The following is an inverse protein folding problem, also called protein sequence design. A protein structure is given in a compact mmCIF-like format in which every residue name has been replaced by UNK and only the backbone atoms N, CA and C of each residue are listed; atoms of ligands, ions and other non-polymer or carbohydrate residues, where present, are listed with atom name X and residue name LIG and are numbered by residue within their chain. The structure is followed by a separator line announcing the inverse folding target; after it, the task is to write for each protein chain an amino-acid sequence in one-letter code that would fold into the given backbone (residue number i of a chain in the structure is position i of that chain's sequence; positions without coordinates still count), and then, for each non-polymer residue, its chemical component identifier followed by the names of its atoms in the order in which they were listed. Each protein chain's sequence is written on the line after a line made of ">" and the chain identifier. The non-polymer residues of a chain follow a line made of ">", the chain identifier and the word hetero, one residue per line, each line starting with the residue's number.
data_IF_361025620494
#
_entry.id   IF_361025620494
#
_cell.length_a   1.000
_cell.length_b   1.000
_cell.length_c   1.000
_cell.angle_alpha   90.00
_cell.angle_beta   90.00
_cell.angle_gamma   90.00
#
_symmetry.space_group_name_H-M   'P 1'
#
loop_
_entity.id
_entity.type
_entity.pdbx_description
1 polymer ?
#
# COMPACT_ATOMS: atom_id res chain seq x y z
N UNK A 1 7.22 14.99 5.09
CA UNK A 1 6.16 15.31 5.48
C UNK A 1 6.28 16.13 6.49
N UNK A 2 7.08 16.18 7.39
CA UNK A 2 8.00 17.67 8.22
C UNK A 2 7.53 18.56 7.92
N UNK A 3 8.32 19.00 6.80
CA UNK A 3 8.22 20.22 5.75
C UNK A 3 6.73 20.81 5.49
N UNK A 4 5.82 20.01 5.74
CA UNK A 4 4.02 20.36 5.44
C UNK A 4 3.23 20.39 6.59
N UNK A 5 3.84 19.66 7.64
CA UNK A 5 3.33 20.15 8.66
C UNK A 5 2.89 20.92 9.56
N UNK A 6 1.64 21.32 10.01
CA UNK A 6 1.12 22.72 10.60
C UNK A 6 0.40 22.34 11.86
N UNK A 7 0.53 23.12 13.07
CA UNK A 7 -0.13 22.87 14.06
C UNK A 7 -1.96 22.74 13.99
N UNK A 8 -2.58 21.94 14.05
CA UNK A 8 -3.97 21.35 13.79
C UNK A 8 -4.32 21.12 12.09
N UNK A 9 -2.86 20.80 11.15
CA UNK A 9 -2.77 20.41 10.14
C UNK A 9 -3.34 19.30 10.11
N UNK A 10 -4.38 18.73 9.13
CA UNK A 10 -4.02 17.08 8.58
C UNK A 10 -3.55 16.59 7.18
N UNK A 11 -2.89 15.73 7.18
CA UNK A 11 -2.10 15.20 6.56
C UNK A 11 -2.18 13.51 6.09
N UNK A 12 -2.45 13.08 5.08
CA UNK A 12 -2.66 11.74 4.74
C UNK A 12 -0.88 11.27 3.66
N UNK A 13 -0.50 10.33 4.88
CA UNK A 13 0.68 9.40 3.86
C UNK A 13 0.55 8.86 2.16
N UNK A 14 1.80 8.82 1.60
CA UNK A 14 1.55 8.19 0.47
C UNK A 14 0.58 7.01 0.28
N UNK A 15 0.71 6.32 -1.01
CA UNK A 15 -0.37 4.90 -0.79
C UNK A 15 0.51 3.97 0.05
N UNK A 16 0.31 3.38 0.52
CA UNK A 16 1.02 2.27 2.02
C UNK A 16 0.66 0.79 1.86
N UNK A 17 1.69 0.25 1.35
CA UNK A 17 0.92 -1.56 0.79
C UNK A 17 0.76 -2.30 2.36
N UNK A 18 -0.36 -2.71 1.91
CA UNK A 18 -0.85 -3.79 3.12
C UNK A 18 -0.18 -4.71 3.03
N UNK A 19 0.48 -5.52 2.10
CA UNK A 19 1.32 -6.83 2.29
C UNK A 19 2.43 -6.74 0.76
N UNK A 20 3.15 -8.08 0.95
CA UNK A 20 4.11 -8.01 0.23
C UNK A 20 3.60 -8.39 -1.39
N UNK A 21 2.75 -8.78 -2.32
CA UNK A 21 1.97 -8.20 -3.48
C UNK A 21 1.11 -6.96 -3.82
N UNK A 22 1.04 -6.32 -3.39
CA UNK A 22 0.12 -5.02 -3.65
C UNK A 22 1.13 -3.76 -3.97
N UNK A 23 2.58 -4.18 -4.33
CA UNK A 23 3.21 -2.99 -5.25
C UNK A 23 2.99 -2.98 -6.68
N UNK A 24 2.41 -2.26 -6.80
CA UNK A 24 2.32 -1.37 -8.69
C UNK A 24 3.33 -0.37 -8.90
N UNK A 25 3.91 -0.17 -7.88
CA UNK A 25 5.24 0.82 -8.50
C UNK A 25 6.37 0.49 -7.55
N UNK A 26 7.84 1.30 -8.09
CA UNK A 26 9.01 0.94 -6.95
C UNK A 26 8.84 1.84 -6.15
N UNK A 27 9.73 1.09 -4.87
CA UNK A 27 10.20 2.33 -3.90
C UNK A 27 8.87 2.81 -2.88
N UNK A 28 7.92 2.07 -3.60
CA UNK A 28 6.89 2.48 -2.19
C UNK A 28 6.89 2.38 -0.97
N UNK A 29 6.00 2.34 0.40
CA UNK A 29 6.34 2.01 1.46
C UNK A 29 5.22 1.20 1.75
N UNK A 30 5.74 0.24 2.82
CA UNK A 30 4.82 -0.88 3.09
C UNK A 30 4.33 -0.11 4.95
N UNK A 31 3.27 -1.26 5.17
CA UNK A 31 3.13 -1.45 6.94
C UNK A 31 2.75 -2.89 7.38
N UNK A 32 3.42 -3.74 6.67
CA UNK A 32 3.06 -4.96 7.04
C UNK A 32 4.08 -5.87 7.83
N UNK A 33 5.58 -5.59 7.59
CA UNK A 33 6.71 -5.74 8.26
C UNK A 33 6.50 -4.57 9.95
N UNK A 34 7.49 -5.59 10.65
CA UNK A 34 7.91 -4.79 11.76
C UNK A 34 8.83 -3.93 11.88
N UNK A 35 9.52 -4.17 10.94
CA UNK A 35 10.78 -3.13 10.31
C UNK A 35 9.82 -2.09 9.67
N UNK A 36 9.14 -2.18 8.84
CA UNK A 36 8.19 -1.09 8.31
C UNK A 36 7.74 -0.50 9.51
N UNK A 37 6.57 -0.84 10.17
CA UNK A 37 6.36 -0.17 11.36
C UNK A 37 7.11 1.00 12.04
N UNK A 38 8.75 0.00 12.59
CA UNK A 38 9.32 0.85 13.10
C UNK A 38 10.00 2.03 12.57
N UNK A 39 10.47 1.98 10.89
CA UNK A 39 10.63 2.59 10.23
C UNK A 39 9.29 4.17 10.48
N UNK A 40 8.24 3.74 10.04
CA UNK A 40 7.30 4.73 9.87
C UNK A 40 7.73 5.72 11.57
N UNK A 41 8.03 5.31 12.41
CA UNK A 41 7.27 5.96 13.90
C UNK A 41 8.14 7.14 13.86
N UNK A 42 8.96 7.67 13.76
CA UNK A 42 10.05 8.80 13.62
C UNK A 42 9.28 9.47 12.72
N UNK A 43 8.56 9.50 11.74
CA UNK A 43 7.91 9.89 10.93
C UNK A 43 6.74 10.43 11.18
N UNK A 44 5.83 9.94 11.58
CA UNK A 44 4.97 10.23 12.93
C UNK A 44 5.01 11.04 14.03
N UNK A 45 6.23 10.36 14.73
CA UNK A 45 6.29 11.45 15.95
C UNK A 45 6.91 12.66 15.34
N UNK A 46 7.44 12.91 14.03
CA UNK A 46 7.74 14.20 13.81
C UNK A 46 6.59 15.15 13.01
N UNK A 47 5.17 14.46 13.31
CA UNK A 47 4.06 15.02 12.84
C UNK A 47 3.57 15.58 13.74
N UNK A 48 3.66 14.74 14.56
CA UNK A 48 2.71 15.05 15.91
C UNK A 48 3.55 15.96 16.48
N UNK A 49 4.82 16.07 16.67
CA UNK A 49 5.46 17.28 17.73
C UNK A 49 4.47 18.70 16.90
N UNK A 50 4.74 18.80 15.98
CA UNK A 50 4.16 19.80 15.27
C UNK A 50 2.68 20.29 15.32
N UNK A 51 1.93 19.17 16.24
CA UNK A 51 0.31 19.55 16.51
C UNK A 51 -0.38 18.87 15.01
N UNK A 52 0.46 18.21 14.03
CA UNK A 52 -0.24 17.87 13.10
C UNK A 52 -1.08 16.77 13.33
N UNK A 53 -2.53 16.10 12.40
CA UNK A 53 -3.11 14.64 12.89
C UNK A 53 -2.44 14.11 11.16
N UNK A 54 -2.13 12.91 11.40
CA UNK A 54 -1.27 11.92 10.43
C UNK A 54 -2.41 10.84 10.24
N UNK A 55 -2.67 10.61 8.60
CA UNK A 55 -3.41 9.58 8.54
C UNK A 55 -2.34 8.68 7.46
N UNK A 56 -2.78 6.82 7.72
CA UNK A 56 -1.81 6.18 6.59
C UNK A 56 -2.61 5.69 5.68
N UNK A 57 -2.61 6.05 4.46
CA UNK A 57 -3.58 5.72 3.29
C UNK A 57 -2.84 4.07 3.39
N UNK A 58 -4.07 3.06 3.74
CA UNK A 58 -3.96 1.32 3.19
C UNK A 58 -4.24 1.33 1.44
N UNK A 59 -3.01 0.64 1.12
CA UNK A 59 -3.08 0.79 -0.29
C UNK A 59 -2.89 -1.03 -0.90
N UNK A 60 -3.79 -1.57 -1.86
CA UNK A 60 -3.39 -2.60 -2.50
C UNK A 60 -4.08 -2.30 -3.85
N UNK A 61 -2.84 -2.39 -4.80
CA UNK A 61 -2.71 -1.92 -6.33
C UNK A 61 -4.23 -2.62 -7.04
N UNK A 62 -4.31 -3.76 -6.79
CA UNK A 62 -5.22 -5.26 -7.43
C UNK A 62 -4.10 -5.39 -9.22
N UNK A 63 -4.61 -5.27 -9.94
CA UNK A 63 -4.49 -5.27 -11.45
C UNK A 63 -3.54 -4.08 -12.07
N UNK A 64 -3.28 -2.85 -11.26
CA UNK A 64 -2.60 -2.27 -11.36
C UNK A 64 -1.18 -3.14 -11.17
N UNK A 65 -0.16 -3.81 -11.74
CA UNK A 65 0.87 -4.22 -11.20
C UNK A 65 1.55 -5.05 -12.58
N UNK A 66 2.50 -5.08 -12.36
CA UNK A 66 3.39 -6.02 -13.64
C UNK A 66 4.18 -7.31 -12.77
N UNK A 67 4.39 -8.46 -13.58
CA UNK A 67 4.79 -9.82 -13.17
C UNK A 67 5.89 -9.41 -12.32
N UNK A 68 6.95 -8.13 -12.89
CA UNK A 68 8.14 -8.22 -12.79
C UNK A 68 7.87 -7.47 -10.39
N UNK A 69 7.18 -6.61 -10.56
CA UNK A 69 6.76 -6.53 -8.87
C UNK A 69 5.83 -7.43 -8.44
N UNK A 70 5.86 -8.49 -8.88
CA UNK A 70 4.85 -9.46 -7.96
C UNK A 70 5.86 -10.86 -7.39
N UNK A 71 5.97 -11.20 -6.29
CA UNK A 71 6.29 -12.09 -5.80
C UNK A 71 6.80 -13.22 -6.33
N UNK A 72 7.70 -14.00 -6.66
CA UNK A 72 7.89 -15.20 -7.94
C UNK A 72 7.32 -14.73 -8.64
N UNK A 73 7.33 -13.37 -9.76
CA UNK A 73 6.73 -13.26 -11.14
C UNK A 73 5.35 -13.76 -11.55
N UNK A 74 4.63 -13.69 -10.28
CA UNK A 74 3.15 -14.67 -9.74
C UNK A 74 2.12 -13.46 -10.92
N UNK A 75 1.12 -13.57 -11.42
CA UNK A 75 -0.22 -12.66 -11.88
C UNK A 75 -0.59 -11.50 -10.66
N UNK A 76 -0.69 -10.62 -10.77
CA UNK A 76 -1.29 -9.54 -10.44
C UNK A 76 -2.79 -10.30 -9.55
N UNK A 77 -3.23 -9.90 -8.63
CA UNK A 77 -4.35 -10.53 -8.48
C UNK A 77 -5.82 -9.15 -8.70
N UNK A 78 -7.00 -10.12 -8.88
CA UNK A 78 -8.18 -8.74 -8.95
C UNK A 78 -9.34 -9.44 -9.05
N UNK A 79 -10.15 -9.16 -9.37
CA UNK A 79 -11.73 -9.21 -9.72
C UNK A 79 -12.10 -9.42 -10.86
N UNK A 80 -11.16 -9.79 -11.60
CA UNK A 80 -11.26 -10.10 -13.05
C UNK A 80 -9.85 -10.83 -13.42
N UNK A 81 -9.95 -11.33 -14.85
CA UNK A 81 -9.13 -11.46 -15.59
C UNK A 81 -8.48 -10.59 -16.77
N UNK A 82 -9.89 -9.47 -16.87
CA UNK A 82 -9.14 -8.33 -17.40
C UNK A 82 -8.22 -7.01 -17.21
N UNK A 83 -6.96 -7.52 -18.31
CA UNK A 83 -6.09 -6.60 -18.04
C UNK A 83 -6.19 -4.90 -18.06
N UNK A 84 -5.34 -4.07 -17.84
CA UNK A 84 -5.37 -2.53 -17.78
C UNK A 84 -4.51 -2.22 -19.16
N UNK A 85 -5.32 -1.66 -20.35
CA UNK A 85 -4.64 -0.58 -21.33
C UNK A 85 -4.76 0.62 -21.27
N UNK A 86 -4.66 1.82 -21.84
CA UNK A 86 -2.87 1.89 -21.74
C UNK A 86 -2.19 2.14 -20.09
N UNK A 87 -1.18 1.02 -20.02
CA UNK A 87 -0.36 0.80 -18.60
C UNK A 87 0.35 2.09 -18.98
N UNK A 88 1.46 2.20 -17.48
CA UNK A 88 2.52 3.18 -17.12
C UNK A 88 3.51 3.57 -18.94
N UNK A 89 3.74 4.39 -19.11
CA UNK A 89 5.15 4.37 -19.97
C UNK A 89 4.46 3.85 -21.33
N UNK A 90 3.46 3.50 -21.51
CA UNK A 90 3.09 2.70 -22.60
C UNK A 90 3.29 1.50 -22.56
N UNK A 91 3.38 0.69 -21.80
CA UNK A 91 3.79 -0.57 -21.53
C UNK A 91 2.09 -1.21 -20.50
N UNK A 92 1.43 -2.26 -20.99
CA UNK A 92 0.32 -2.49 -20.31
C UNK A 92 0.69 -3.43 -19.47
N UNK A 93 -0.21 -3.09 -18.30
CA UNK A 93 0.20 -3.91 -16.93
C UNK A 93 -0.11 -5.43 -17.23
N UNK A 94 -0.17 -6.11 -16.53
CA UNK A 94 0.18 -7.29 -16.50
C UNK A 94 -1.77 -7.81 -16.64
N UNK A 95 -1.46 -9.52 -17.21
CA UNK A 95 -3.07 -9.64 -16.77
C UNK A 95 -3.12 -10.54 -15.79
N UNK A 96 -4.47 -10.01 -14.82
CA UNK A 96 -4.72 -10.18 -13.55
C UNK A 96 -5.01 -11.56 -13.65
N UNK A 97 -4.76 -12.37 -12.32
CA UNK A 97 -5.80 -13.61 -11.80
C UNK A 97 -7.02 -12.83 -10.78
N UNK A 98 -8.09 -13.70 -11.38
CA UNK A 98 -9.37 -13.49 -10.53
C UNK A 98 -9.16 -14.33 -9.67
N UNK A 99 -9.29 -13.11 -8.26
CA UNK A 99 -9.40 -14.09 -7.14
C UNK A 99 -10.74 -14.65 -6.95
N UNK A 100 -10.38 -15.68 -6.44
CA UNK A 100 -11.75 -16.88 -5.71
C UNK A 100 -12.15 -16.32 -4.60
N UNK A 101 -13.53 -16.59 -4.38
CA UNK A 101 -14.13 -16.33 -3.23
C UNK A 101 -13.76 -16.18 -1.81
N UNK A 102 -13.05 -17.94 -1.64
CA UNK A 102 -12.23 -18.01 -0.53
C UNK A 102 -11.10 -16.95 0.24
N UNK A 103 -10.05 -16.49 -0.94
CA UNK A 103 -9.47 -15.42 -1.05
C UNK A 103 -9.77 -14.63 -0.20
N UNK A 104 -10.78 -13.85 -0.80
CA UNK A 104 -11.22 -12.44 -0.35
C UNK A 104 -10.93 -12.28 1.24
N UNK A 105 -11.48 -13.17 2.04
CA UNK A 105 -11.65 -12.85 3.60
C UNK A 105 -9.58 -12.42 4.01
N UNK A 106 -8.69 -13.46 3.23
CA UNK A 106 -7.34 -13.01 3.68
C UNK A 106 -7.07 -11.47 3.39
N UNK A 107 -7.49 -11.19 2.25
CA UNK A 107 -6.91 -9.56 1.77
C UNK A 107 -7.94 -8.68 2.95
N UNK A 108 -9.08 -8.84 2.97
CA UNK A 108 -9.58 -7.89 4.68
C UNK A 108 -8.79 -8.32 5.43
N UNK A 109 -8.46 -9.37 5.59
CA UNK A 109 -7.95 -9.32 6.84
C UNK A 109 -6.44 -9.10 6.57
N UNK A 110 -5.43 -8.35 5.40
CA UNK A 110 -4.79 -8.11 5.39
C UNK A 110 -4.72 -6.33 5.34
N UNK A 111 -6.16 -6.09 5.17
CA UNK A 111 -6.28 -4.64 5.80
C UNK A 111 -6.28 -3.98 7.08
N UNK A 112 -6.92 -5.14 7.81
CA UNK A 112 -6.57 -4.86 9.40
C UNK A 112 -5.74 -5.35 10.14
N UNK A 113 -5.10 -5.87 9.76
CA UNK A 113 -3.66 -5.96 10.45
C UNK A 113 -2.98 -5.37 9.83
N UNK A 114 -2.84 -4.33 8.96
CA UNK A 114 -1.79 -3.20 8.36
C UNK A 114 -3.07 -2.14 9.14
N UNK A 115 -3.95 -1.72 9.38
CA UNK A 115 -4.81 -0.57 10.33
C UNK A 115 -4.16 -0.84 11.59
N UNK A 116 -3.99 -2.10 12.07
CA UNK A 116 -3.39 -2.13 13.40
C UNK A 116 -1.82 -1.80 13.87
N UNK A 117 -1.48 -2.08 12.60
CA UNK A 117 0.32 -1.60 12.11
C UNK A 117 0.60 -0.06 12.59
N UNK A 118 -0.35 0.72 11.41
CA UNK A 118 -0.36 1.96 11.44
C UNK A 118 -0.94 2.67 12.64
N UNK A 119 -1.10 2.39 13.73
CA UNK A 119 -1.19 2.83 14.89
C UNK A 119 -0.51 2.20 15.59
N UNK A 120 0.18 1.31 15.63
CA UNK A 120 1.26 1.07 16.34
C UNK A 120 2.45 2.02 15.97
N UNK A 121 2.73 2.18 14.59
CA UNK A 121 3.50 3.19 14.01
C UNK A 121 3.00 4.70 14.85
#
# INVERSE_FOLDING_TARGET
>A
MLKRTTNGGFLIAEATGVFDTVQGYPNTPGIWTKEQVEAWKPIVDAVHQKGGTFFCQLWHVGRVSTFGLQPNGKAPISSTNKGVTPGLDGQDWSSPRPLRTEEIPQIVNDFRLAARNAIEA
#
